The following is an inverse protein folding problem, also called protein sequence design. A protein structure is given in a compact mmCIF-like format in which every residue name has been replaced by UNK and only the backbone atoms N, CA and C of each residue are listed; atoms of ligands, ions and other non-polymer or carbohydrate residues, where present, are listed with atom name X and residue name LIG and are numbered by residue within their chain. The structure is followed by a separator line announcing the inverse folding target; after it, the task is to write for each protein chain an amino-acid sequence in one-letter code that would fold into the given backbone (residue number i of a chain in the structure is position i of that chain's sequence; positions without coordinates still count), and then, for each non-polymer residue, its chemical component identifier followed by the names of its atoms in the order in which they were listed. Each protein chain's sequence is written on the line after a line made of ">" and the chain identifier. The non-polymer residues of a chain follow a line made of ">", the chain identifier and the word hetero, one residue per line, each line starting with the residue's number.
data_IF_564221083528
#
_entry.id   IF_564221083528
#
_cell.length_a   1.000
_cell.length_b   1.000
_cell.length_c   1.000
_cell.angle_alpha   90.00
_cell.angle_beta   90.00
_cell.angle_gamma   90.00
#
_symmetry.space_group_name_H-M   'P 1'
#
loop_
_entity.id
_entity.type
_entity.pdbx_description
1 polymer ?
#
# COMPACT_ATOMS: atom_id res chain seq x y z
N UNK A 1 4.82 -58.72 -13.71
CA UNK A 1 4.91 -57.42 -12.93
C UNK A 1 5.28 -56.06 -13.98
N UNK A 2 3.81 -55.51 -13.51
CA UNK A 2 3.66 -54.43 -12.85
C UNK A 2 4.42 -53.68 -12.38
N UNK A 3 3.96 -52.19 -12.60
CA UNK A 3 2.63 -51.40 -13.04
C UNK A 3 3.23 -49.81 -13.02
N UNK A 4 2.39 -48.79 -13.13
CA UNK A 4 2.87 -46.90 -13.09
C UNK A 4 3.61 -46.31 -13.22
N UNK A 5 3.05 -45.75 -14.52
CA UNK A 5 4.04 -44.25 -15.09
C UNK A 5 2.81 -43.23 -15.58
N UNK A 6 1.72 -43.09 -14.82
CA UNK A 6 0.78 -42.39 -15.78
C UNK A 6 0.79 -41.49 -16.72
N UNK A 7 0.16 -41.55 -17.63
CA UNK A 7 0.00 -40.97 -18.67
C UNK A 7 -0.31 -39.00 -17.99
N UNK A 8 0.27 -38.25 -18.66
CA UNK A 8 -0.38 -36.75 -17.88
C UNK A 8 -0.43 -36.38 -19.02
N UNK A 9 -2.15 -36.50 -18.62
CA UNK A 9 -3.28 -35.88 -19.44
C UNK A 9 -2.34 -34.48 -19.40
N UNK A 10 -2.14 -34.00 -21.05
CA UNK A 10 -2.17 -32.52 -21.86
C UNK A 10 -3.45 -31.91 -21.35
N UNK A 11 -4.03 -31.36 -20.00
CA UNK A 11 -5.03 -30.64 -20.37
C UNK A 11 -4.85 -29.27 -21.55
N UNK A 12 -5.06 -29.47 -22.41
CA UNK A 12 -5.23 -29.00 -23.76
C UNK A 12 -6.54 -27.64 -22.94
N UNK A 13 -6.11 -26.53 -23.08
CA UNK A 13 -6.71 -25.04 -22.55
C UNK A 13 -7.84 -25.12 -23.38
N UNK A 14 -9.19 -25.72 -23.16
CA UNK A 14 -10.25 -26.05 -23.73
C UNK A 14 -10.58 -24.87 -24.58
N UNK A 15 -10.32 -23.68 -25.84
CA UNK A 15 -10.86 -22.67 -26.10
C UNK A 15 -12.35 -23.40 -26.29
N UNK A 16 -13.15 -22.93 -25.32
CA UNK A 16 -14.50 -22.95 -25.36
C UNK A 16 -14.51 -21.90 -24.81
N UNK A 17 -15.36 -20.66 -25.64
CA UNK A 17 -15.65 -19.18 -25.79
C UNK A 17 -15.91 -18.77 -24.12
N UNK A 18 -14.73 -18.45 -23.19
CA UNK A 18 -15.16 -17.92 -22.08
C UNK A 18 -15.29 -16.18 -22.45
N UNK A 19 -17.07 -16.02 -22.26
CA UNK A 19 -17.01 -14.58 -22.34
C UNK A 19 -16.76 -14.08 -21.22
N UNK A 20 -16.47 -13.02 -21.47
CA UNK A 20 -16.07 -12.02 -20.18
C UNK A 20 -16.52 -11.65 -19.19
N UNK A 21 -16.21 -11.76 -18.00
CA UNK A 21 -16.88 -11.47 -16.63
C UNK A 21 -17.74 -10.17 -17.03
N UNK A 22 -19.17 -10.53 -16.79
CA UNK A 22 -20.03 -9.69 -17.09
C UNK A 22 -21.61 -9.41 -16.35
N UNK A 23 -21.85 -8.32 -16.08
CA UNK A 23 -23.84 -8.44 -15.33
C UNK A 23 -24.23 -7.62 -16.28
N UNK A 24 -25.32 -7.81 -17.22
CA UNK A 24 -25.83 -7.42 -18.20
C UNK A 24 -27.38 -6.90 -17.59
N UNK A 25 -27.82 -7.55 -16.78
CA UNK A 25 -29.01 -6.84 -15.72
C UNK A 25 -28.93 -6.30 -15.02
N UNK A 26 -27.77 -6.11 -14.13
CA UNK A 26 -27.13 -5.27 -13.34
C UNK A 26 -26.81 -3.88 -14.19
N UNK A 27 -26.17 -3.93 -14.99
CA UNK A 27 -25.98 -2.26 -16.16
C UNK A 27 -27.44 -1.88 -16.80
N UNK A 28 -28.44 -3.05 -16.53
CA UNK A 28 -29.26 -2.39 -17.18
C UNK A 28 -30.35 -1.31 -16.07
N UNK A 29 -30.42 -2.57 -15.01
CA UNK A 29 -30.63 -1.89 -13.81
C UNK A 29 -30.20 -0.63 -12.95
N UNK A 30 -28.96 -0.33 -13.66
CA UNK A 30 -28.09 1.17 -12.83
C UNK A 30 -28.70 2.34 -13.90
N UNK A 31 -28.72 1.91 -15.45
CA UNK A 31 -28.92 2.83 -16.33
C UNK A 31 -30.59 3.07 -16.20
N UNK A 32 -31.32 2.12 -15.98
CA UNK A 32 -33.15 2.22 -15.69
C UNK A 32 -33.15 3.08 -14.57
N UNK A 33 -32.73 2.80 -13.65
CA UNK A 33 -32.53 3.86 -12.26
C UNK A 33 -32.08 4.98 -12.11
N UNK A 34 -30.79 5.11 -12.97
CA UNK A 34 -30.86 6.67 -13.63
C UNK A 34 -32.15 7.33 -13.92
N UNK A 35 -32.41 6.78 -15.35
CA UNK A 35 -33.61 7.29 -16.32
C UNK A 35 -35.24 7.55 -15.41
N UNK A 36 -35.24 7.14 -14.58
CA UNK A 36 -36.73 6.80 -13.18
C UNK A 36 -35.84 7.96 -12.39
N UNK A 37 -35.15 8.26 -11.93
CA UNK A 37 -34.90 9.08 -10.84
C UNK A 37 -34.11 10.17 -10.91
N UNK A 38 -34.09 10.83 -11.44
CA UNK A 38 -33.13 12.63 -11.12
C UNK A 38 -31.89 12.88 -10.65
N UNK A 39 -31.90 12.37 -9.49
CA UNK A 39 -31.31 12.60 -8.10
C UNK A 39 -30.37 11.50 -7.87
N UNK A 40 -30.48 10.08 -8.65
CA UNK A 40 -29.16 9.15 -8.44
C UNK A 40 -27.73 8.76 -8.67
N UNK A 41 -27.91 9.30 -10.41
CA UNK A 41 -26.38 9.75 -11.06
C UNK A 41 -25.50 10.07 -10.08
N UNK A 42 -25.06 11.28 -8.79
CA UNK A 42 -24.24 11.84 -8.65
C UNK A 42 -24.08 10.58 -7.80
N UNK A 43 -24.12 10.20 -7.10
CA UNK A 43 -24.11 8.49 -6.12
C UNK A 43 -23.11 7.61 -7.48
N UNK A 44 -23.54 7.22 -8.25
CA UNK A 44 -23.57 6.40 -9.41
C UNK A 44 -21.89 6.57 -9.95
N UNK A 45 -21.48 7.95 -9.82
CA UNK A 45 -20.75 8.97 -10.87
C UNK A 45 -19.37 8.38 -9.74
N UNK A 46 -19.38 8.77 -8.82
CA UNK A 46 -18.54 7.97 -7.43
C UNK A 46 -18.14 6.77 -7.46
N UNK A 47 -19.29 5.53 -8.08
CA UNK A 47 -18.13 4.11 -7.50
C UNK A 47 -18.16 3.49 -8.96
N UNK A 48 -18.48 3.83 -10.54
CA UNK A 48 -18.57 3.64 -11.48
C UNK A 48 -18.27 4.65 -13.08
N UNK A 49 -17.00 4.04 -13.49
CA UNK A 49 -17.28 5.46 -15.17
C UNK A 49 -17.58 4.63 -16.25
N UNK A 50 -17.43 5.07 -17.54
CA UNK A 50 -18.16 4.40 -18.27
C UNK A 50 -17.57 2.89 -19.00
N UNK A 51 -16.26 3.04 -18.59
CA UNK A 51 -15.08 2.02 -19.16
C UNK A 51 -15.95 0.54 -18.45
N UNK A 52 -16.38 0.74 -17.35
CA UNK A 52 -17.09 -0.44 -16.16
C UNK A 52 -18.16 -1.24 -17.08
N UNK A 53 -18.64 -0.48 -17.82
CA UNK A 53 -19.73 -1.46 -18.51
C UNK A 53 -19.26 -2.49 -19.46
N UNK A 54 -19.78 -3.39 -19.84
CA UNK A 54 -18.86 -4.52 -20.68
C UNK A 54 -19.98 -3.85 -22.19
N UNK A 55 -21.03 -4.05 -22.43
CA UNK A 55 -21.67 -3.60 -23.57
C UNK A 55 -21.50 -2.41 -23.65
N UNK A 56 -20.92 -1.94 -25.14
CA UNK A 56 -20.95 -0.85 -26.07
C UNK A 56 -21.81 0.31 -25.49
N UNK A 57 -23.05 -0.33 -26.58
CA UNK A 57 -24.43 0.69 -25.93
C UNK A 57 -24.73 1.37 -24.75
N UNK A 58 -24.26 0.56 -23.53
CA UNK A 58 -24.01 0.80 -22.06
C UNK A 58 -23.31 2.13 -22.13
N UNK A 59 -22.26 1.60 -22.45
CA UNK A 59 -21.23 3.02 -22.35
C UNK A 59 -21.81 4.15 -23.38
N UNK A 60 -21.92 4.07 -24.49
CA UNK A 60 -22.26 5.35 -24.64
C UNK A 60 -23.78 5.75 -24.24
N UNK A 61 -24.50 5.16 -23.41
CA UNK A 61 -26.05 5.78 -22.82
C UNK A 61 -25.47 6.52 -21.64
N UNK A 62 -24.43 5.74 -20.88
CA UNK A 62 -24.13 6.24 -19.59
C UNK A 62 -23.31 7.65 -19.79
N UNK A 63 -22.29 7.82 -21.03
CA UNK A 63 -21.75 8.46 -21.38
C UNK A 63 -22.06 9.80 -22.19
N UNK A 64 -23.39 9.85 -22.53
CA UNK A 64 -24.68 10.47 -23.00
C UNK A 64 -24.84 11.65 -21.62
N UNK A 65 -25.57 10.17 -20.73
CA UNK A 65 -25.54 10.88 -19.06
C UNK A 65 -24.90 11.39 -18.44
N UNK A 66 -23.65 11.39 -18.58
CA UNK A 66 -22.59 12.27 -17.92
C UNK A 66 -22.38 13.52 -19.04
N UNK A 67 -22.29 13.74 -20.22
CA UNK A 67 -22.92 14.95 -20.81
C UNK A 67 -23.42 15.87 -20.74
N UNK A 68 -24.84 15.14 -20.27
CA UNK A 68 -26.02 16.07 -19.67
C UNK A 68 -25.72 16.47 -18.37
N UNK A 69 -25.59 15.65 -17.53
CA UNK A 69 -25.26 15.97 -16.07
C UNK A 69 -24.15 17.25 -16.46
N UNK A 70 -23.07 17.56 -16.92
CA UNK A 70 -22.63 18.39 -17.24
C UNK A 70 -22.69 19.51 -17.57
N UNK A 71 -23.83 19.64 -18.51
CA UNK A 71 -24.65 20.48 -19.15
C UNK A 71 -25.92 21.35 -18.12
N UNK A 72 -25.70 20.34 -16.69
CA UNK A 72 -27.24 20.90 -15.89
C UNK A 72 -28.28 20.53 -16.45
N UNK A 73 -28.68 19.54 -17.40
CA UNK A 73 -29.68 19.02 -18.28
C UNK A 73 -30.24 18.16 -17.46
N UNK A 74 -31.68 17.75 -17.59
CA UNK A 74 -32.24 16.51 -16.85
C UNK A 74 -31.72 15.25 -17.62
N UNK A 75 -32.05 13.98 -16.65
CA UNK A 75 -31.39 13.23 -17.45
C UNK A 75 -32.44 12.05 -17.24
N UNK A 76 -33.78 12.16 -18.71
CA UNK A 76 -34.69 11.56 -19.04
C UNK A 76 -34.59 11.00 -20.24
N UNK A 77 -35.90 9.82 -20.14
CA UNK A 77 -35.64 9.28 -21.76
C UNK A 77 -35.42 10.09 -22.96
N UNK A 78 -36.34 11.62 -23.23
CA UNK A 78 -36.06 12.17 -23.74
C UNK A 78 -35.04 13.17 -24.50
N UNK A 79 -34.40 13.55 -23.31
CA UNK A 79 -33.35 14.43 -23.26
C UNK A 79 -32.36 13.26 -23.85
N UNK A 80 -31.82 12.06 -23.17
CA UNK A 80 -30.82 11.13 -23.93
C UNK A 80 -31.27 10.83 -25.17
N UNK A 81 -32.38 10.58 -25.76
CA UNK A 81 -32.35 9.84 -27.32
C UNK A 81 -32.39 11.75 -27.77
N UNK A 82 -32.82 12.50 -27.08
CA UNK A 82 -32.16 13.38 -28.38
C UNK A 82 -30.72 14.45 -28.32
N UNK A 83 -30.11 13.40 -27.43
CA UNK A 83 -28.24 14.03 -27.30
C UNK A 83 -27.81 12.56 -28.18
N UNK A 84 -28.52 11.56 -28.02
CA UNK A 84 -27.91 10.05 -28.43
C UNK A 84 -28.57 10.59 -30.27
N UNK A 85 -29.46 10.87 -30.96
CA UNK A 85 -29.63 11.62 -32.46
C UNK A 85 -29.20 12.27 -32.31
N UNK A 86 -28.92 13.37 -31.95
CA UNK A 86 -28.14 14.74 -32.66
C UNK A 86 -26.63 14.32 -32.55
N UNK A 87 -25.88 13.24 -31.71
CA UNK A 87 -25.23 12.70 -31.83
C UNK A 87 -24.70 11.53 -33.08
N UNK A 88 -26.06 11.40 -33.55
CA UNK A 88 -25.20 10.09 -34.45
C UNK A 88 -25.50 8.68 -33.74
N UNK A 89 -25.22 8.76 -32.27
CA UNK A 89 -24.93 7.42 -31.60
C UNK A 89 -26.49 6.71 -31.33
N UNK A 90 -27.83 6.98 -31.71
CA UNK A 90 -28.49 6.13 -30.68
C UNK A 90 -28.52 5.01 -31.38
N UNK A 91 -28.08 4.37 -32.72
CA UNK A 91 -28.16 3.23 -33.31
C UNK A 91 -27.38 1.94 -32.16
N UNK A 92 -25.84 2.56 -32.42
CA UNK A 92 -25.01 2.33 -31.55
C UNK A 92 -25.69 1.80 -29.86
N UNK A 93 -26.54 2.46 -29.30
CA UNK A 93 -26.80 2.40 -28.25
C UNK A 93 -28.20 1.40 -27.82
N UNK A 94 -28.34 0.66 -28.99
CA UNK A 94 -29.23 -0.15 -29.31
C UNK A 94 -30.81 0.71 -29.69
N UNK A 95 -30.55 2.04 -30.49
CA UNK A 95 -32.20 2.59 -30.38
C UNK A 95 -32.82 3.18 -29.74
N UNK A 96 -34.21 3.51 -29.80
CA UNK A 96 -35.13 4.33 -29.02
C UNK A 96 -35.92 3.32 -28.13
N UNK A 97 -36.25 2.10 -29.04
CA UNK A 97 -36.67 0.73 -28.21
C UNK A 97 -36.26 0.53 -27.03
N UNK A 98 -34.82 0.06 -27.13
CA UNK A 98 -34.24 -0.41 -26.33
C UNK A 98 -33.80 0.48 -24.70
N UNK A 99 -33.93 1.69 -25.18
CA UNK A 99 -33.75 2.83 -24.42
C UNK A 99 -34.85 2.81 -23.28
N UNK A 100 -36.47 2.62 -24.04
CA UNK A 100 -37.45 3.07 -23.35
C UNK A 100 -37.69 1.11 -22.57
N UNK A 101 -37.11 0.20 -23.30
CA UNK A 101 -36.98 -1.01 -22.34
C UNK A 101 -36.33 -0.93 -21.11
N UNK A 102 -35.24 -0.14 -20.91
CA UNK A 102 -34.37 0.10 -19.74
C UNK A 102 -35.34 0.65 -18.43
N UNK A 103 -36.01 1.49 -18.84
CA UNK A 103 -37.22 2.26 -18.31
C UNK A 103 -38.24 1.37 -17.24
N UNK A 104 -38.24 -0.25 -18.10
CA UNK A 104 -39.63 -1.16 -17.55
C UNK A 104 -38.83 -1.93 -16.81
N UNK A 105 -37.62 -2.49 -16.72
CA UNK A 105 -36.78 -3.68 -16.32
C UNK A 105 -36.59 -3.47 -14.95
N UNK A 106 -36.62 -2.27 -14.47
CA UNK A 106 -36.24 -2.03 -13.10
C UNK A 106 -36.73 -2.97 -11.87
N UNK A 107 -36.49 -3.68 -11.23
CA UNK A 107 -37.04 -4.22 -9.76
C UNK A 107 -36.28 -3.16 -8.50
N UNK A 108 -37.55 -2.54 -7.93
CA UNK A 108 -37.38 -1.56 -6.84
C UNK A 108 -35.93 -0.60 -6.75
N UNK A 109 -35.91 0.37 -6.83
CA UNK A 109 -34.77 1.58 -6.79
C UNK A 109 -33.82 1.09 -5.30
N UNK A 110 -34.19 0.98 -4.23
CA UNK A 110 -33.55 0.69 -3.38
C UNK A 110 -32.03 0.31 -3.07
N UNK A 111 -31.40 -0.31 -4.26
CA UNK A 111 -30.22 -1.16 -4.35
C UNK A 111 -29.09 -0.70 -5.17
N UNK A 112 -29.45 0.43 -5.83
CA UNK A 112 -28.10 0.82 -7.14
C UNK A 112 -27.51 0.61 -6.46
N UNK A 113 -26.72 1.08 -5.50
CA UNK A 113 -25.46 0.79 -5.51
C UNK A 113 -24.40 -0.52 -4.82
N UNK A 114 -25.35 -1.71 -4.96
CA UNK A 114 -25.07 -2.89 -4.84
C UNK A 114 -24.97 -3.38 -6.25
N UNK A 115 -25.83 -2.82 -7.62
CA UNK A 115 -25.74 -3.24 -8.40
C UNK A 115 -24.29 -2.36 -9.49
N UNK A 116 -23.99 -1.22 -9.02
CA UNK A 116 -22.42 -0.69 -8.74
C UNK A 116 -21.65 -1.11 -8.64
N UNK A 117 -21.72 -1.60 -7.28
CA UNK A 117 -20.79 -2.33 -7.09
C UNK A 117 -20.13 -3.90 -7.40
N UNK A 118 -21.58 -4.77 -8.32
CA UNK A 118 -21.41 -5.95 -9.51
C UNK A 118 -20.83 -5.58 -10.29
N UNK A 119 -21.16 -4.20 -11.01
CA UNK A 119 -20.56 -3.84 -12.40
C UNK A 119 -18.91 -3.67 -12.27
N UNK A 120 -18.35 -2.67 -11.15
CA UNK A 120 -17.39 -2.44 -10.67
C UNK A 120 -16.38 -3.70 -10.75
N UNK A 121 -17.10 -4.67 -9.82
CA UNK A 121 -16.49 -6.19 -9.47
C UNK A 121 -15.96 -6.64 -10.76
N UNK A 122 -16.91 -6.80 -11.79
CA UNK A 122 -16.65 -7.49 -12.85
C UNK A 122 -15.96 -6.74 -14.14
N UNK A 123 -15.62 -5.29 -13.80
CA UNK A 123 -15.02 -4.52 -14.87
C UNK A 123 -13.63 -4.91 -14.43
N UNK A 124 -13.15 -4.88 -13.05
CA UNK A 124 -11.84 -5.31 -12.14
C UNK A 124 -11.47 -6.95 -12.64
N UNK A 125 -12.23 -7.74 -12.97
CA UNK A 125 -12.21 -9.04 -13.44
C UNK A 125 -11.62 -8.82 -14.94
N UNK A 126 -12.89 -8.12 -15.55
CA UNK A 126 -11.92 -8.22 -17.05
C UNK A 126 -10.85 -7.45 -17.59
N UNK A 127 -10.58 -6.12 -16.95
CA UNK A 127 -9.28 -5.39 -17.22
C UNK A 127 -7.92 -6.37 -16.06
N UNK A 128 -8.27 -6.98 -15.28
CA UNK A 128 -6.98 -8.04 -14.68
C UNK A 128 -7.10 -9.49 -16.20
N UNK A 129 -8.58 -10.06 -16.44
CA UNK A 129 -8.04 -10.81 -17.73
C UNK A 129 -6.78 -9.85 -18.83
N UNK A 130 -7.66 -8.93 -19.28
CA UNK A 130 -6.72 -8.29 -20.35
C UNK A 130 -5.38 -8.05 -20.22
N UNK A 131 -4.90 -7.43 -18.69
CA UNK A 131 -3.57 -7.41 -18.58
C UNK A 131 -2.70 -8.38 -18.53
N UNK A 132 -3.35 -9.72 -18.31
CA UNK A 132 -2.54 -11.13 -17.71
C UNK A 132 -2.63 -11.74 -18.96
N UNK A 133 -3.64 -11.36 -19.85
CA UNK A 133 -3.26 -11.88 -21.59
C UNK A 133 -2.64 -10.70 -22.11
N UNK A 134 -1.88 -9.88 -22.09
CA UNK A 134 -1.08 -8.77 -22.73
C UNK A 134 0.58 -9.35 -21.88
N UNK A 135 0.50 -9.36 -20.46
CA UNK A 135 1.53 -9.83 -20.40
C UNK A 135 1.78 -11.48 -21.10
N UNK A 136 1.20 -12.16 -20.48
CA UNK A 136 1.12 -13.73 -21.61
C UNK A 136 2.12 -13.55 -23.04
N UNK A 137 1.07 -12.40 -23.77
CA UNK A 137 1.72 -12.11 -24.91
C UNK A 137 2.77 -11.66 -25.21
N UNK A 138 3.50 -10.81 -23.78
CA UNK A 138 4.77 -10.16 -23.99
C UNK A 138 5.67 -11.40 -23.52
N UNK A 139 5.11 -12.43 -22.93
CA UNK A 139 6.46 -13.53 -22.59
C UNK A 139 6.83 -14.24 -23.91
N UNK A 140 5.90 -14.12 -24.76
CA UNK A 140 6.43 -14.54 -26.20
C UNK A 140 7.13 -13.71 -27.20
N UNK A 141 6.88 -12.49 -27.06
CA UNK A 141 7.74 -11.66 -27.16
C UNK A 141 9.04 -11.19 -27.21
N UNK A 142 10.23 -12.05 -27.19
CA UNK A 142 12.01 -11.94 -27.10
C UNK A 142 12.54 -10.79 -27.26
N UNK A 143 11.51 -9.40 -26.83
CA UNK A 143 11.90 -8.24 -27.32
C UNK A 143 12.81 -7.32 -26.22
N UNK A 144 12.16 -7.87 -24.78
CA UNK A 144 12.70 -7.11 -23.19
C UNK A 144 13.59 -7.84 -22.85
N UNK A 145 13.91 -7.10 -22.00
CA UNK A 145 14.77 -7.60 -20.69
C UNK A 145 13.78 -8.06 -19.58
N UNK A 146 14.64 -9.18 -19.25
CA UNK A 146 13.19 -10.31 -18.51
C UNK A 146 13.08 -9.37 -17.05
N UNK A 147 14.01 -8.50 -16.65
CA UNK A 147 13.86 -7.46 -15.08
C UNK A 147 13.06 -6.62 -15.44
N UNK A 148 13.17 -5.73 -16.83
CA UNK A 148 11.83 -5.40 -17.54
C UNK A 148 10.46 -5.30 -17.30
N UNK A 149 10.11 -6.76 -17.81
CA UNK A 149 8.83 -7.36 -18.60
C UNK A 149 8.92 -7.47 -17.21
N UNK A 150 9.36 -7.98 -16.08
CA UNK A 150 8.75 -8.54 -14.45
C UNK A 150 7.91 -6.74 -14.10
N UNK A 151 9.26 -5.88 -14.05
CA UNK A 151 8.63 -4.53 -13.06
C UNK A 151 7.28 -3.98 -14.08
N UNK A 152 7.07 -4.07 -15.75
CA UNK A 152 5.80 -3.78 -16.63
C UNK A 152 4.41 -4.49 -15.91
N UNK A 153 4.98 -6.03 -15.67
CA UNK A 153 3.87 -6.89 -15.49
C UNK A 153 2.88 -6.64 -13.60
N UNK A 154 4.44 -6.07 -13.48
CA UNK A 154 3.88 -5.68 -11.46
C UNK A 154 3.34 -4.40 -11.66
N UNK A 155 3.70 -3.54 -12.47
CA UNK A 155 2.91 -2.01 -12.47
C UNK A 155 1.64 -2.19 -13.38
N UNK A 156 1.54 -2.94 -14.47
CA UNK A 156 0.14 -3.00 -14.98
C UNK A 156 -0.88 -4.25 -14.18
N UNK A 157 -0.63 -4.99 -13.20
CA UNK A 157 -1.50 -5.67 -12.34
C UNK A 157 -1.71 -4.55 -10.42
N UNK A 158 -0.68 -4.10 -10.65
CA UNK A 158 -0.95 -2.95 -9.72
C UNK A 158 -1.63 -1.47 -10.08
N UNK A 159 -1.68 -1.02 -11.52
CA UNK A 159 -3.04 -0.20 -12.21
C UNK A 159 -4.45 -0.60 -11.70
N UNK A 160 -4.22 -2.10 -11.93
CA UNK A 160 -5.69 -2.81 -12.03
C UNK A 160 -6.13 -2.92 -10.55
N UNK A 161 -5.03 -2.90 -9.27
CA UNK A 161 -5.88 -2.77 -8.30
C UNK A 161 -5.42 -1.75 -7.66
N UNK A 162 -5.17 -0.78 -7.93
CA UNK A 162 -4.97 0.59 -7.82
C UNK A 162 -6.28 1.88 -8.30
N UNK A 163 -7.15 1.39 -9.06
CA UNK A 163 -8.40 2.34 -9.25
C UNK A 163 -9.53 1.98 -8.17
N UNK A 164 -8.73 1.99 -7.18
CA UNK A 164 -8.85 2.73 -5.55
C UNK A 164 -9.12 4.15 -5.28
N UNK A 165 -9.49 4.79 -6.26
CA UNK A 165 -9.52 6.08 -5.74
C UNK A 165 -8.07 6.87 -5.17
N UNK A 166 -7.43 7.82 -6.52
CA UNK A 166 -6.42 8.63 -6.71
C UNK A 166 -7.09 9.69 -5.39
N UNK A 167 -6.46 10.39 -4.91
CA UNK A 167 -6.73 11.45 -3.39
C UNK A 167 -7.67 12.36 -4.26
N UNK A 168 -8.67 12.15 -3.54
CA UNK A 168 -9.64 13.59 -4.63
C UNK A 168 -9.35 14.90 -3.05
N UNK A 169 -9.58 15.98 -3.57
CA UNK A 169 -9.50 17.21 -2.68
C UNK A 169 -10.77 17.23 -2.05
N UNK A 170 -10.92 17.24 -0.26
CA UNK A 170 -11.30 16.71 0.36
C UNK A 170 -11.58 18.65 1.04
N UNK A 171 -12.86 19.01 1.09
CA UNK A 171 -12.99 20.16 1.84
C UNK A 171 -12.89 20.42 2.82
N UNK A 172 -12.28 21.15 3.52
CA UNK A 172 -11.15 21.49 5.18
C UNK A 172 -12.63 21.25 6.03
N UNK A 173 -13.64 21.75 6.12
CA UNK A 173 -14.95 21.33 6.68
C UNK A 173 -15.17 20.10 6.98
N UNK A 174 -14.86 19.36 5.98
CA UNK A 174 -14.86 17.66 6.33
C UNK A 174 -13.57 16.96 7.34
N UNK A 175 -12.83 17.90 7.38
CA UNK A 175 -11.49 17.30 7.83
C UNK A 175 -11.71 18.20 9.13
N UNK A 176 -11.94 18.93 9.79
CA UNK A 176 -11.81 19.56 10.75
C UNK A 176 -12.16 19.11 12.09
N UNK A 177 -13.23 18.44 12.09
CA UNK A 177 -14.01 17.64 13.02
C UNK A 177 -13.67 16.67 13.24
N UNK A 178 -12.72 15.83 12.19
CA UNK A 178 -11.94 14.74 13.47
C UNK A 178 -11.14 15.42 13.69
N UNK A 179 -9.93 16.40 13.08
CA UNK A 179 -8.74 17.07 13.92
C UNK A 179 -9.07 17.48 15.13
N UNK A 180 -10.66 17.86 15.22
CA UNK A 180 -11.31 18.53 16.73
C UNK A 180 -11.15 17.31 17.29
N UNK A 181 -12.06 16.37 17.39
CA UNK A 181 -11.97 15.48 18.34
C UNK A 181 -10.74 14.60 18.44
N UNK A 182 -9.68 13.96 17.53
CA UNK A 182 -8.51 14.21 17.62
C UNK A 182 -8.25 14.71 19.12
N UNK A 183 -7.63 16.00 19.29
CA UNK A 183 -7.01 17.03 20.00
C UNK A 183 -8.28 16.89 21.36
N UNK A 184 -9.05 16.91 21.14
CA UNK A 184 -9.88 16.21 22.38
C UNK A 184 -10.09 15.37 23.09
N UNK A 185 -9.10 13.77 22.45
CA UNK A 185 -8.91 12.81 23.15
C UNK A 185 -7.70 12.91 23.42
N UNK A 186 -7.22 13.97 22.74
CA UNK A 186 -5.46 13.70 23.51
C UNK A 186 -5.44 14.39 25.03
N UNK A 187 -6.61 15.79 25.14
CA UNK A 187 -6.75 16.78 26.15
C UNK A 187 -7.09 15.80 27.27
N UNK A 188 -8.46 14.75 27.02
CA UNK A 188 -9.15 14.15 27.75
C UNK A 188 -8.05 12.91 28.60
N UNK A 189 -7.09 12.39 27.45
CA UNK A 189 -5.95 11.55 28.03
C UNK A 189 -4.88 11.95 28.85
N UNK A 190 -5.43 13.38 29.22
CA UNK A 190 -3.69 14.47 29.63
C UNK A 190 -2.45 13.05 29.27
N UNK A 191 -2.30 12.74 27.90
CA UNK A 191 -0.91 11.86 27.83
C UNK A 191 0.00 12.95 26.91
N UNK A 192 0.87 12.74 27.29
CA UNK A 192 2.19 13.92 26.74
C UNK A 192 2.63 12.97 25.63
N UNK A 193 2.59 11.79 25.22
CA UNK A 193 3.33 11.23 24.44
C UNK A 193 1.63 10.90 23.24
N UNK A 194 1.72 11.25 22.42
CA UNK A 194 0.82 10.86 21.22
C UNK A 194 0.80 10.38 20.00
N UNK A 195 2.24 9.76 19.98
CA UNK A 195 2.87 8.95 18.56
C UNK A 195 3.72 7.44 19.42
N UNK A 196 4.19 6.77 19.22
CA UNK A 196 4.96 5.85 19.04
C UNK A 196 6.31 6.11 20.39
N UNK A 197 5.89 5.47 21.60
CA UNK A 197 7.08 6.36 22.21
C UNK A 197 8.07 5.78 22.32
N UNK A 198 9.36 6.42 21.96
CA UNK A 198 10.80 6.05 21.90
C UNK A 198 11.34 5.21 23.09
N UNK A 199 11.07 5.48 24.75
CA UNK A 199 11.61 5.13 26.24
C UNK A 199 12.50 6.50 26.33
N UNK A 200 12.73 7.10 25.53
CA UNK A 200 13.68 7.79 25.90
C UNK A 200 12.70 9.48 26.72
N UNK A 201 12.53 9.68 27.66
CA UNK A 201 12.03 10.44 28.16
C UNK A 201 11.99 12.03 27.85
N UNK A 202 13.17 12.54 27.70
CA UNK A 202 13.43 13.29 27.24
C UNK A 202 13.11 13.79 25.23
N UNK A 203 13.18 12.78 24.44
CA UNK A 203 13.41 12.86 23.18
C UNK A 203 11.55 12.89 23.20
N UNK A 204 10.59 12.00 23.90
CA UNK A 204 9.18 11.88 23.99
C UNK A 204 9.05 13.04 24.30
N UNK A 205 9.43 13.91 25.09
CA UNK A 205 8.82 15.41 25.34
C UNK A 205 9.12 16.01 24.39
N UNK A 206 10.04 16.15 23.31
CA UNK A 206 10.49 17.10 22.40
C UNK A 206 9.62 16.69 21.15
N UNK A 207 9.15 14.81 20.98
CA UNK A 207 8.40 14.80 19.42
C UNK A 207 6.98 14.71 20.40
N UNK A 208 6.40 14.04 21.10
CA UNK A 208 5.43 13.63 21.82
C UNK A 208 5.42 12.42 21.46
N UNK A 209 6.90 11.47 21.41
CA UNK A 209 6.86 9.91 20.56
C UNK A 209 6.69 10.03 18.90
N UNK A 210 6.80 9.02 18.20
CA UNK A 210 7.00 9.13 16.88
C UNK A 210 5.66 9.02 16.28
N UNK A 211 5.29 9.98 15.05
CA UNK A 211 3.95 10.63 14.97
C UNK A 211 3.82 9.17 13.75
N UNK A 212 2.46 9.00 14.04
CA UNK A 212 2.00 8.01 12.41
C UNK A 212 1.95 9.37 11.28
N UNK A 213 1.83 8.11 10.14
CA UNK A 213 2.64 9.26 8.53
C UNK A 213 3.68 9.78 8.55
N UNK A 214 4.40 9.72 9.56
CA UNK A 214 5.76 10.37 9.69
C UNK A 214 7.32 9.54 8.97
N UNK A 215 7.82 10.15 8.27
CA UNK A 215 9.63 9.76 8.26
C UNK A 215 10.36 10.19 8.65
N UNK A 216 11.02 9.17 9.74
CA UNK A 216 11.90 10.02 10.71
C UNK A 216 12.89 9.61 10.21
N UNK A 217 14.23 10.11 10.09
CA UNK A 217 15.57 9.66 9.29
C UNK A 217 16.53 10.01 10.79
N UNK A 218 17.10 9.01 10.72
CA UNK A 218 18.35 8.47 11.67
C UNK A 218 19.52 8.24 11.67
N UNK A 219 20.45 9.42 11.41
CA UNK A 219 21.77 9.54 10.08
C UNK A 219 22.87 9.78 11.74
N UNK A 220 23.88 9.22 11.23
CA UNK A 220 25.20 9.64 12.00
C UNK A 220 26.25 8.28 11.12
N UNK A 221 27.77 8.34 11.60
CA UNK A 221 28.88 7.70 11.03
C UNK A 221 29.00 6.34 11.54
N UNK A 222 29.58 5.41 10.48
CA UNK A 222 29.73 3.99 11.35
C UNK A 222 30.24 4.15 13.10
N UNK A 223 29.57 3.11 13.28
CA UNK A 223 30.31 2.85 14.87
C UNK A 223 29.85 3.96 16.20
N UNK A 224 28.28 4.80 15.67
CA UNK A 224 27.90 5.99 16.59
C UNK A 224 26.36 5.35 16.64
N UNK A 225 26.49 3.90 16.93
CA UNK A 225 25.46 3.12 17.47
C UNK A 225 24.48 3.37 17.18
N UNK A 226 24.23 4.21 16.00
CA UNK A 226 22.61 4.02 15.22
C UNK A 226 21.25 3.01 15.46
N UNK A 227 22.63 2.13 14.89
CA UNK A 227 21.55 0.53 14.82
C UNK A 227 21.10 -0.07 16.50
N UNK A 228 22.05 0.53 17.26
CA UNK A 228 21.66 -0.07 18.66
C UNK A 228 20.60 1.15 19.43
N UNK A 229 20.25 2.46 18.87
CA UNK A 229 19.44 3.34 19.33
C UNK A 229 17.93 3.29 18.93
N UNK A 230 18.21 2.53 17.26
CA UNK A 230 17.21 2.36 16.35
C UNK A 230 16.46 1.20 16.76
N UNK A 231 17.07 0.18 17.58
CA UNK A 231 16.55 -1.40 17.92
C UNK A 231 16.23 -0.96 19.70
N UNK A 232 16.92 -0.28 20.32
CA UNK A 232 16.48 0.18 21.52
C UNK A 232 15.38 0.72 21.52
N UNK A 233 14.73 1.56 20.46
CA UNK A 233 13.37 2.28 20.34
C UNK A 233 12.16 0.53 19.93
N UNK A 234 12.74 0.32 18.81
CA UNK A 234 12.21 -0.85 18.78
C UNK A 234 11.74 -1.60 19.67
N UNK A 235 12.55 -1.87 20.58
CA UNK A 235 12.55 -2.64 21.76
C UNK A 235 11.45 -2.92 23.19
N UNK A 236 11.81 -0.97 23.56
CA UNK A 236 10.89 -0.24 24.01
C UNK A 236 9.40 -0.40 23.80
N UNK A 237 9.16 0.22 22.42
CA UNK A 237 7.97 -0.02 21.76
C UNK A 237 6.84 -1.25 21.86
N UNK A 238 7.70 -2.71 21.49
CA UNK A 238 7.51 -4.06 21.57
C UNK A 238 7.31 -4.54 22.80
N UNK A 239 8.18 -4.24 23.70
CA UNK A 239 8.29 -5.00 25.37
C UNK A 239 7.69 -3.90 25.91
N UNK A 240 7.36 -2.89 26.35
CA UNK A 240 6.61 -1.99 27.29
C UNK A 240 5.30 -1.89 26.76
N UNK A 241 5.23 -1.53 25.20
CA UNK A 241 4.36 -0.73 24.70
C UNK A 241 3.25 -1.70 24.05
N UNK A 242 3.64 -2.67 23.96
CA UNK A 242 3.45 -3.84 22.96
C UNK A 242 2.83 -3.47 21.34
N UNK A 243 3.81 -2.91 21.02
CA UNK A 243 3.42 -2.57 19.46
C UNK A 243 3.82 -3.45 18.80
N UNK A 244 3.18 -3.55 17.55
CA UNK A 244 4.05 -4.14 16.47
C UNK A 244 4.99 -3.85 16.12
N UNK A 245 6.31 -4.02 15.51
CA UNK A 245 7.80 -3.17 15.08
C UNK A 245 8.00 -4.20 13.66
N UNK A 246 8.05 -3.79 12.83
CA UNK A 246 8.43 -4.56 11.24
C UNK A 246 10.08 -3.94 11.11
N UNK A 247 10.57 -4.80 11.12
CA UNK A 247 12.60 -4.55 11.15
C UNK A 247 12.40 -4.97 9.61
N UNK A 248 13.37 -3.97 8.62
CA UNK A 248 13.97 -4.47 7.65
C UNK A 248 15.81 -4.06 7.96
N UNK A 249 16.14 -5.56 8.16
CA UNK A 249 17.55 -4.84 7.93
C UNK A 249 18.45 -5.79 6.68
N UNK A 250 18.98 -4.68 6.45
CA UNK A 250 20.06 -4.35 5.24
C UNK A 250 20.89 -5.03 5.27
N UNK A 251 21.84 -4.38 6.29
CA UNK A 251 23.23 -4.59 6.88
C UNK A 251 23.32 -5.96 7.85
N UNK A 252 22.84 -5.45 8.70
CA UNK A 252 22.99 -7.22 9.26
C UNK A 252 21.71 -8.37 9.49
N UNK A 253 22.62 -9.64 9.87
CA UNK A 253 21.77 -10.75 9.51
C UNK A 253 20.70 -10.99 10.79
N UNK A 254 19.44 -11.34 10.57
CA UNK A 254 18.66 -11.43 11.45
C UNK A 254 19.04 -12.27 12.86
N UNK A 255 19.66 -12.97 12.62
CA UNK A 255 20.06 -13.56 13.85
C UNK A 255 21.44 -13.08 15.36
N UNK A 256 22.50 -11.34 14.17
CA UNK A 256 22.62 -10.96 14.84
C UNK A 256 22.18 -9.97 15.46
N UNK A 257 20.92 -9.48 15.05
CA UNK A 257 19.81 -8.56 15.84
C UNK A 257 19.25 -8.67 16.82
N UNK A 258 18.79 -10.31 16.59
CA UNK A 258 17.89 -11.07 17.81
C UNK A 258 19.37 -11.18 18.90
N UNK A 259 20.92 -11.35 19.27
CA UNK A 259 21.61 -11.54 19.74
C UNK A 259 21.83 -10.24 20.47
N UNK A 260 21.88 -8.84 19.74
CA UNK A 260 21.85 -7.55 20.51
C UNK A 260 20.43 -7.44 21.05
N UNK A 261 19.57 -7.91 20.64
CA UNK A 261 18.36 -7.55 21.93
C UNK A 261 18.61 -8.62 22.91
N UNK A 262 18.75 -9.98 22.92
CA UNK A 262 18.91 -10.78 24.46
C UNK A 262 19.83 -10.17 24.92
N UNK A 263 20.82 -9.74 24.43
CA UNK A 263 22.18 -8.81 25.30
C UNK A 263 21.14 -7.77 25.87
N UNK A 264 20.53 -7.16 25.79
CA UNK A 264 20.12 -5.49 26.07
C UNK A 264 18.74 -5.82 27.06
N UNK A 265 18.05 -7.05 26.35
CA UNK A 265 17.06 -7.33 28.11
C UNK A 265 17.56 -8.17 28.68
N UNK A 266 18.75 -9.14 28.50
CA UNK A 266 19.57 -9.72 29.81
C UNK A 266 20.14 -8.98 30.51
N UNK A 267 20.30 -7.97 29.81
CA UNK A 267 22.00 -6.91 30.63
C UNK A 267 23.15 -7.51 30.88
N UNK A 268 23.84 -8.78 29.86
CA UNK A 268 24.20 -9.72 29.45
C UNK A 268 25.31 -8.78 28.22
N UNK A 269 26.65 -9.21 28.97
CA UNK A 269 27.70 -8.76 28.06
C UNK A 269 27.62 -8.98 26.61
N UNK A 270 27.56 -8.51 25.42
CA UNK A 270 27.37 -8.85 24.15
C UNK A 270 28.36 -10.25 23.72
N UNK A 271 29.93 -9.82 24.13
CA UNK A 271 30.94 -10.69 23.43
C UNK A 271 30.84 -11.91 24.28
N UNK A 272 29.88 -11.64 25.78
CA UNK A 272 30.03 -13.28 26.51
C UNK A 272 28.77 -14.20 25.85
N UNK A 273 28.22 -13.60 25.35
CA UNK A 273 26.85 -13.88 24.74
C UNK A 273 27.01 -14.90 23.25
N UNK A 274 27.90 -14.08 22.91
CA UNK A 274 28.52 -14.44 21.18
C UNK A 274 29.58 -15.18 21.32
N UNK A 275 30.73 -15.49 22.69
CA UNK A 275 31.57 -16.62 22.23
C UNK A 275 31.23 -17.70 22.90
N UNK A 276 29.86 -17.92 23.82
CA UNK A 276 29.39 -18.95 24.48
C UNK A 276 29.68 -18.79 26.25
N UNK A 277 30.77 -17.91 26.42
CA UNK A 277 31.36 -17.46 27.44
C UNK A 277 30.77 -17.10 28.37
N UNK A 278 29.01 -17.76 29.20
CA UNK A 278 28.15 -17.59 29.77
C UNK A 278 28.42 -17.57 31.41
N UNK A 279 27.95 -16.82 32.37
CA UNK A 279 28.92 -17.04 33.76
C UNK A 279 27.61 -17.92 34.15
N UNK A 280 27.40 -18.98 35.03
CA UNK A 280 25.94 -19.85 35.96
C UNK A 280 25.14 -18.10 36.52
N UNK A 281 25.55 -16.94 36.51
CA UNK A 281 24.45 -16.10 37.01
C UNK A 281 23.59 -15.70 35.55
N UNK A 282 24.30 -15.75 34.38
CA UNK A 282 23.45 -15.20 33.69
C UNK A 282 22.57 -16.18 32.45
N UNK A 283 22.56 -17.36 32.92
CA UNK A 283 21.58 -17.85 32.31
C UNK A 283 20.01 -17.72 33.24
N UNK A 284 19.85 -17.63 34.06
CA UNK A 284 18.71 -16.98 34.72
C UNK A 284 18.11 -15.23 33.64
N UNK A 285 18.88 -15.18 33.77
CA UNK A 285 18.51 -13.57 33.04
C UNK A 285 18.29 -13.23 31.26
N UNK A 286 19.48 -14.72 31.31
CA UNK A 286 19.24 -15.06 29.36
C UNK A 286 17.87 -15.61 29.11
N UNK A 287 17.47 -16.65 30.15
CA UNK A 287 15.87 -17.40 30.16
C UNK A 287 15.15 -16.39 30.11
N UNK A 288 14.84 -15.33 31.04
CA UNK A 288 13.88 -14.13 30.96
C UNK A 288 13.75 -13.54 29.92
N UNK A 289 15.24 -13.03 29.56
CA UNK A 289 15.09 -12.84 28.21
C UNK A 289 14.33 -13.00 26.49
N UNK A 290 14.73 -14.46 26.64
CA UNK A 290 14.09 -15.43 25.64
C UNK A 290 12.26 -14.88 25.88
N UNK A 291 12.04 -15.65 27.11
CA UNK A 291 10.56 -15.34 27.34
C UNK A 291 9.82 -14.32 26.78
N UNK A 292 10.73 -13.07 27.13
CA UNK A 292 9.95 -11.53 27.00
C UNK A 292 10.36 -11.67 25.10
N UNK A 293 10.87 -11.72 24.85
CA UNK A 293 11.55 -11.67 23.51
C UNK A 293 10.64 -12.87 22.55
N UNK A 294 9.85 -13.68 22.86
CA UNK A 294 9.01 -14.31 22.34
C UNK A 294 7.75 -14.38 22.21
N UNK A 295 7.36 -13.55 23.37
CA UNK A 295 6.30 -13.28 22.98
C UNK A 295 5.92 -10.95 22.41
N UNK A 296 6.92 -10.70 22.18
CA UNK A 296 7.24 -9.81 21.55
C UNK A 296 6.71 -9.65 20.31
N UNK A 297 6.04 -8.18 19.92
CA UNK A 297 5.60 -8.75 18.50
C UNK A 297 6.56 -7.18 17.45
N UNK A 298 7.84 -8.67 17.29
CA UNK A 298 8.85 -8.08 16.85
C UNK A 298 8.78 -9.04 15.60
N UNK A 299 9.18 -8.12 14.05
CA UNK A 299 9.44 -9.07 13.19
C UNK A 299 10.14 -8.74 12.22
N UNK A 300 11.40 -9.62 12.00
CA UNK A 300 12.68 -9.09 11.30
C UNK A 300 12.63 -9.79 9.48
N UNK A 301 12.90 -8.90 8.75
CA UNK A 301 13.47 -9.51 7.45
C UNK A 301 14.90 -8.77 7.27
N UNK A 302 15.72 -9.90 7.12
CA UNK A 302 17.07 -9.49 6.41
C UNK A 302 17.39 -9.70 5.24
N UNK A 303 16.42 -9.61 3.87
CA UNK A 303 16.68 -9.62 2.85
C UNK A 303 17.87 -8.28 2.07
N UNK A 304 18.82 -8.73 2.04
CA UNK A 304 19.58 -7.51 1.40
C UNK A 304 18.92 -7.05 0.36
N UNK A 305 19.56 -5.82 -0.25
CA UNK A 305 19.32 -4.90 -0.89
C UNK A 305 17.99 -5.06 -1.60
N UNK A 306 16.69 -4.98 -0.54
CA UNK A 306 15.41 -5.47 -0.92
C UNK A 306 15.39 -4.19 -1.44
N UNK A 307 14.17 -3.92 -2.76
CA UNK A 307 13.44 -3.07 -3.59
C UNK A 307 12.25 -2.65 -2.44
N UNK A 308 11.88 -1.07 -2.98
CA UNK A 308 10.70 -0.49 -2.08
C UNK A 308 9.54 -1.74 -2.43
N UNK A 309 9.09 -1.67 -3.55
CA UNK A 309 7.76 -2.34 -4.30
C UNK A 309 8.04 -4.13 -3.05
N UNK A 310 9.17 -4.93 -2.91
CA UNK A 310 9.55 -6.15 -2.36
C UNK A 310 9.23 -5.49 -0.88
N UNK A 311 9.77 -4.83 -0.46
CA UNK A 311 9.53 -4.28 1.17
C UNK A 311 8.39 -3.84 1.33
N UNK A 312 7.25 -2.97 0.66
CA UNK A 312 5.88 -2.78 0.40
C UNK A 312 4.77 -4.31 -0.02
N UNK A 313 5.43 -4.95 -0.58
CA UNK A 313 4.41 -6.45 -0.60
C UNK A 313 4.79 -7.40 0.77
N UNK A 314 5.91 -7.21 1.61
CA UNK A 314 5.93 -7.85 2.57
C UNK A 314 5.50 -6.92 3.64
N UNK A 315 5.34 -6.14 3.75
CA UNK A 315 4.65 -5.04 4.94
C UNK A 315 3.50 -5.30 4.68
N UNK A 316 2.79 -5.63 3.64
CA UNK A 316 1.39 -5.76 2.93
C UNK A 316 0.91 -6.86 3.31
N UNK A 317 1.75 -8.11 3.38
CA UNK A 317 1.42 -9.47 3.92
C UNK A 317 1.69 -9.50 5.32
N UNK A 318 2.28 -8.80 5.88
CA UNK A 318 2.93 -8.96 7.49
C UNK A 318 1.38 -7.86 7.96
N UNK A 319 1.07 -6.99 7.45
CA UNK A 319 0.21 -5.78 8.13
C UNK A 319 -1.42 -6.47 8.09
N UNK A 320 -1.38 -7.63 7.07
CA UNK A 320 -2.54 -8.19 7.19
C UNK A 320 -3.30 -9.07 8.27
N UNK A 321 -1.83 -9.90 8.85
CA UNK A 321 -1.63 -10.76 9.77
C UNK A 321 -1.73 -10.14 11.65
N UNK A 322 -0.90 -9.03 10.95
CA UNK A 322 -0.30 -8.29 12.44
C UNK A 322 -0.57 -7.00 12.48
N UNK A 323 -0.81 -6.06 14.02
CA UNK A 323 -0.75 -4.69 13.85
C UNK A 323 0.37 -4.21 13.86
N UNK A 324 1.02 -3.82 13.12
CA UNK A 324 2.46 -2.60 12.51
C UNK A 324 1.79 -1.29 13.19
N UNK A 325 2.56 -0.89 14.07
CA UNK A 325 2.69 0.61 14.39
C UNK A 325 4.38 1.44 14.14
N UNK A 326 5.44 0.60 13.99
CA UNK A 326 6.52 0.89 13.87
C UNK A 326 7.37 0.21 12.77
N UNK A 327 7.95 0.95 11.88
CA UNK A 327 8.85 0.79 10.41
C UNK A 327 10.00 1.04 10.76
N UNK A 328 11.21 0.32 10.99
CA UNK A 328 12.09 0.56 11.18
C UNK A 328 13.30 -0.13 9.90
N UNK A 329 14.03 0.67 9.21
CA UNK A 329 15.13 0.37 8.09
C UNK A 329 16.15 0.48 8.22
N UNK A 330 16.93 -0.54 8.41
CA UNK A 330 18.43 -0.10 8.87
C UNK A 330 19.75 -1.11 7.33
N UNK A 331 19.95 -0.14 6.62
CA UNK A 331 19.64 1.37 6.39
C UNK A 331 19.58 1.73 4.93
N UNK A 332 19.07 3.10 4.64
CA UNK A 332 18.78 3.81 3.66
C UNK A 332 19.40 3.41 2.27
N UNK A 333 21.11 3.33 2.19
CA UNK A 333 21.34 3.12 0.83
C UNK A 333 22.15 1.64 0.85
N UNK A 334 21.37 0.99 1.67
CA UNK A 334 21.80 -0.44 1.04
C UNK A 334 20.43 -0.86 0.11
N UNK A 335 18.94 0.09 0.06
CA UNK A 335 17.67 -0.03 -1.00
C UNK A 335 18.21 -0.24 -2.33
N UNK A 336 17.80 -0.90 -2.96
CA UNK A 336 17.76 -0.67 -4.40
C UNK A 336 16.93 0.29 -4.96
N UNK A 337 17.46 1.42 -5.94
CA UNK A 337 16.47 2.11 -6.46
C UNK A 337 15.96 1.33 -8.24
N UNK A 338 15.37 2.05 -9.17
CA UNK A 338 14.95 1.86 -10.58
C UNK A 338 15.96 2.40 -11.27
N UNK A 339 16.94 3.57 -11.10
CA UNK A 339 18.17 4.01 -11.72
C UNK A 339 19.40 4.27 -11.34
N UNK A 340 20.40 4.04 -12.25
CA UNK A 340 21.57 3.48 -11.68
C UNK A 340 22.74 4.73 -11.36
N UNK A 341 22.30 5.74 -12.69
CA UNK A 341 23.30 7.01 -12.93
C UNK A 341 23.78 7.48 -11.94
N UNK A 342 22.47 8.66 -11.03
CA UNK A 342 22.78 8.96 -9.86
C UNK A 342 22.70 8.76 -8.63
N UNK A 343 23.50 8.48 -7.88
CA UNK A 343 23.02 7.57 -6.05
C UNK A 343 22.23 9.14 -5.31
N UNK A 344 22.89 10.01 -5.84
CA UNK A 344 21.32 11.17 -4.71
C UNK A 344 20.27 10.87 -5.12
N UNK A 345 20.11 11.21 -6.77
CA UNK A 345 18.59 10.80 -6.57
C UNK A 345 17.75 9.45 -6.43
N UNK A 346 18.62 8.48 -6.37
CA UNK A 346 18.29 6.97 -6.07
C UNK A 346 17.87 7.14 -4.19
N UNK A 347 18.53 7.77 -3.28
CA UNK A 347 18.50 7.81 -2.24
C UNK A 347 17.31 9.19 -1.62
N UNK A 348 17.18 10.16 -2.77
CA UNK A 348 16.05 10.71 -2.59
C UNK A 348 14.94 10.05 -3.40
N UNK A 349 14.74 9.20 -4.34
CA UNK A 349 13.64 8.33 -4.92
C UNK A 349 12.93 7.29 -3.20
N UNK A 350 14.01 6.57 -2.79
CA UNK A 350 13.96 6.25 -1.97
C UNK A 350 13.32 6.83 -0.37
N UNK A 351 13.24 7.65 -0.60
CA UNK A 351 12.63 8.91 0.70
C UNK A 351 11.79 8.92 0.79
N UNK A 352 11.59 9.51 -0.11
CA UNK A 352 10.00 10.05 -0.99
C UNK A 352 8.95 8.73 -1.43
N UNK A 353 9.37 7.39 -1.30
CA UNK A 353 8.94 6.53 -1.89
C UNK A 353 8.43 5.77 -0.01
N UNK A 354 9.58 6.04 0.97
CA UNK A 354 8.95 5.52 2.32
C UNK A 354 8.46 6.29 3.28
N UNK A 355 8.33 7.79 3.06
CA UNK A 355 7.35 9.03 2.76
C UNK A 355 6.16 8.23 2.70
N UNK A 356 6.02 7.81 1.50
CA UNK A 356 4.56 7.83 1.03
C UNK A 356 3.88 6.34 1.33
N UNK A 357 4.57 5.38 1.66
CA UNK A 357 4.53 4.44 2.40
C UNK A 357 4.46 4.43 3.82
N UNK A 358 4.94 5.79 4.59
CA UNK A 358 4.47 5.82 5.89
C UNK A 358 2.96 6.81 6.12
N UNK A 359 2.58 7.54 4.96
CA UNK A 359 1.31 7.80 5.00
C UNK A 359 0.35 7.07 5.03
N UNK A 360 0.29 5.64 3.56
CA UNK A 360 -0.64 4.86 3.17
C UNK A 360 -0.26 3.62 4.10
N UNK A 361 0.31 3.33 5.26
CA UNK A 361 -0.23 2.70 6.68
C UNK A 361 -0.17 3.71 7.90
N UNK A 362 0.04 4.88 7.93
CA UNK A 362 -0.48 5.72 8.70
C UNK A 362 0.60 5.43 10.23
N UNK A 363 1.30 4.69 9.78
CA UNK A 363 2.40 4.63 10.90
C UNK A 363 4.05 5.16 10.44
N UNK A 364 4.13 6.12 11.65
CA UNK A 364 5.95 6.17 11.34
C UNK A 364 6.72 4.73 11.22
N UNK A 365 7.76 5.76 10.39
CA UNK A 365 9.05 5.07 9.67
C UNK A 365 10.28 5.79 10.05
N UNK A 366 11.03 4.55 10.90
CA UNK A 366 12.35 5.24 11.32
C UNK A 366 13.52 4.13 10.32
N UNK A 367 14.15 5.54 9.97
CA UNK A 367 14.98 5.29 8.69
C UNK A 367 16.34 5.31 8.98
N UNK A 368 17.17 4.66 9.00
CA UNK A 368 18.83 4.81 8.81
C UNK A 368 19.66 5.09 8.36
N UNK A 369 20.18 6.31 8.59
CA UNK A 369 21.07 7.21 7.22
C UNK A 369 22.58 6.85 7.48
N UNK A 370 23.29 6.93 6.65
CA UNK A 370 24.69 7.30 7.12
C UNK A 370 25.42 8.39 6.69
N UNK A 371 25.80 9.17 7.29
CA UNK A 371 26.86 10.31 7.02
C UNK A 371 27.55 10.18 6.16
N UNK A 372 27.94 10.93 5.23
CA UNK A 372 29.69 11.30 4.60
C UNK A 372 30.74 11.19 5.47
N UNK A 373 31.98 10.83 4.65
CA UNK A 373 33.31 11.08 5.41
C UNK A 373 33.79 12.48 6.01
N UNK A 374 33.34 13.50 5.32
CA UNK A 374 33.51 14.87 5.00
C UNK A 374 33.41 15.53 5.96
N UNK A 375 32.49 15.02 7.31
CA UNK A 375 32.41 15.37 8.67
C UNK A 375 33.62 14.95 9.71
N UNK A 376 34.84 14.32 9.18
CA UNK A 376 35.86 13.58 9.93
C UNK A 376 36.56 14.68 10.00
N UNK A 377 36.88 15.66 8.43
CA UNK A 377 38.12 16.28 8.34
C UNK A 377 37.32 18.05 9.11
N UNK A 378 36.55 17.90 9.25
CA UNK A 378 35.73 19.72 9.89
C UNK A 378 36.21 19.70 11.43
N UNK A 379 36.94 20.77 12.26
CA UNK A 379 37.08 21.51 13.80
C UNK A 379 36.02 20.73 14.13
N UNK A 380 34.79 20.84 13.92
CA UNK A 380 33.73 20.42 14.24
C UNK A 380 33.03 19.27 13.94
N UNK A 381 32.88 18.27 14.89
CA UNK A 381 32.43 16.73 13.77
C UNK A 381 30.65 16.57 14.36
N UNK A 382 29.72 18.07 14.49
CA UNK A 382 28.88 17.45 15.34
C UNK A 382 28.09 17.61 13.92
N UNK A 383 27.17 16.68 13.21
CA UNK A 383 26.33 16.59 11.88
C UNK A 383 25.78 17.62 12.11
N UNK A 384 25.40 18.31 10.83
CA UNK A 384 24.65 18.96 9.94
C UNK A 384 23.41 18.48 9.05
N UNK A 385 22.82 19.48 8.53
CA UNK A 385 21.86 18.94 7.56
C UNK A 385 22.59 18.66 6.42
N UNK A 386 23.36 19.49 6.10
CA UNK A 386 24.12 19.25 4.75
C UNK A 386 25.01 18.04 4.27
N UNK A 387 25.77 17.45 5.55
CA UNK A 387 25.89 15.84 5.90
C UNK A 387 25.03 14.82 5.58
N UNK A 388 23.68 14.81 5.33
CA UNK A 388 22.74 14.07 4.73
C UNK A 388 22.47 14.25 3.70
N UNK A 389 22.55 15.59 2.94
CA UNK A 389 22.16 15.85 1.65
C UNK A 389 23.13 15.39 0.62
N UNK A 390 24.59 14.99 0.52
CA UNK A 390 25.67 14.11 0.38
C UNK A 390 25.45 13.52 0.28
N UNK A 391 25.10 12.85 1.41
CA UNK A 391 24.96 11.18 1.64
C UNK A 391 24.20 9.69 0.72
#
# INVERSE_FOLDING_TARGET
>A
MSDLGQTISSRTLGSGSRIPPQNTEAEQSVLGSILLKDKSLPAVIELISPEDFYREGHRIIFQAMLELFERNEPQDLVTITSLLNDTNKLESAGGATYLASLTSIVPVTSNIASYCRIIKQKSVLRNLIHVSSDIASRCYEEQDEVDQLVDKAEQAIFDVAGKKSVGTFLPLKKIIPDCFETVEQLYKRKELITGVPTGYSEIDKMTAGLQPADLIVLAGRPSMGKTAFAINIAQHAALVEKTGVAIFSLEMAKEQLAMRLLSSVGHIDSHRIRTGKLRNEDWPHLTRAVGMLSDAPIYIDDTPAISILEMRSKLRRLASQFPIKLILVDYLQLMRGRSSENRTQEISDISRSLKALAKEYRVPVLALSQLNRSLESRTDKRPMMSDLRES
#
